data_IF_160884489935
#
_entry.id   IF_160884489935
#
_cell.length_a   1.000
_cell.length_b   1.000
_cell.length_c   1.000
_cell.angle_alpha   90.00
_cell.angle_beta   90.00
_cell.angle_gamma   90.00
#
_symmetry.space_group_name_H-M   'P 1'
#
loop_
_entity.id
_entity.type
_entity.pdbx_description
1 polymer ?
#
# COMPACT_ATOMS: atom_id res chain seq x y z
N UNK A 1 -34.19 -35.87 -3.79
CA UNK A 1 -32.84 -35.46 -3.23
C UNK A 1 -31.90 -35.41 -4.33
N UNK A 2 -31.90 -34.59 -4.87
CA UNK A 2 -30.65 -33.75 -5.91
C UNK A 2 -30.17 -32.42 -6.13
N UNK A 3 -31.06 -31.40 -4.62
CA UNK A 3 -30.30 -30.06 -4.93
C UNK A 3 -29.35 -29.37 -4.17
N UNK A 4 -28.69 -30.42 -2.63
CA UNK A 4 -27.63 -30.44 -2.07
C UNK A 4 -26.44 -30.52 -2.63
N UNK A 5 -26.06 -31.34 -3.48
CA UNK A 5 -25.01 -31.93 -4.04
C UNK A 5 -24.41 -30.86 -5.01
N UNK A 6 -25.13 -29.89 -5.30
CA UNK A 6 -24.45 -28.68 -6.22
C UNK A 6 -23.67 -27.32 -5.89
N UNK A 7 -24.11 -27.72 -4.36
CA UNK A 7 -23.55 -26.21 -3.81
C UNK A 7 -22.47 -26.34 -3.26
N UNK A 8 -22.09 -27.80 -2.67
CA UNK A 8 -20.89 -27.45 -2.13
C UNK A 8 -19.46 -27.56 -2.88
N UNK A 9 -20.10 -28.46 -4.27
CA UNK A 9 -18.84 -28.00 -5.66
C UNK A 9 -18.65 -26.41 -5.74
N UNK A 10 -19.66 -25.85 -5.92
CA UNK A 10 -19.27 -24.29 -6.26
C UNK A 10 -18.65 -23.71 -5.37
N UNK A 11 -18.92 -23.81 -3.91
CA UNK A 11 -18.48 -23.20 -3.13
C UNK A 11 -17.01 -23.50 -3.37
N UNK A 12 -16.73 -24.86 -3.29
CA UNK A 12 -15.54 -25.63 -3.51
C UNK A 12 -14.41 -24.93 -4.50
N UNK A 13 -15.34 -24.47 -5.68
CA UNK A 13 -14.85 -24.14 -6.49
C UNK A 13 -14.37 -22.53 -6.34
N UNK A 14 -15.29 -21.56 -6.23
CA UNK A 14 -14.81 -20.26 -5.39
C UNK A 14 -13.85 -20.22 -4.84
N UNK A 15 -13.60 -20.94 -3.86
CA UNK A 15 -12.79 -20.92 -2.74
C UNK A 15 -11.33 -21.26 -3.38
N UNK A 16 -11.17 -21.84 -4.38
CA UNK A 16 -10.62 -22.41 -4.89
C UNK A 16 -9.52 -21.52 -6.06
N UNK A 17 -10.96 -21.11 -6.88
CA UNK A 17 -10.37 -19.87 -7.55
C UNK A 17 -9.95 -18.53 -6.87
N UNK A 18 -10.08 -18.07 -5.85
CA UNK A 18 -9.98 -17.57 -4.82
C UNK A 18 -8.26 -17.80 -4.55
N UNK A 19 -8.22 -18.69 -3.38
CA UNK A 19 -6.57 -19.01 -3.64
C UNK A 19 -6.07 -18.93 -4.84
N UNK A 20 -6.54 -19.63 -5.58
CA UNK A 20 -5.38 -19.63 -6.97
C UNK A 20 -4.56 -18.05 -7.54
N UNK A 21 -6.06 -16.88 -7.55
CA UNK A 21 -5.98 -15.59 -7.44
C UNK A 21 -5.13 -15.18 -6.59
N UNK A 22 -4.88 -15.29 -5.62
CA UNK A 22 -4.10 -14.77 -4.27
C UNK A 22 -2.69 -15.33 -4.67
N UNK A 23 -2.34 -16.56 -4.69
CA UNK A 23 -0.95 -17.46 -4.78
C UNK A 23 -0.23 -16.82 -6.73
N UNK A 24 -1.61 -16.53 -7.18
CA UNK A 24 -0.72 -15.58 -8.65
C UNK A 24 -0.20 -14.49 -8.35
N UNK A 25 -0.99 -13.45 -7.67
CA UNK A 25 -0.61 -11.84 -7.34
C UNK A 25 0.36 -12.73 -6.23
N UNK A 26 0.31 -13.32 -5.36
CA UNK A 26 2.11 -13.49 -4.80
C UNK A 26 3.02 -13.74 -5.56
N UNK A 27 2.75 -14.75 -6.76
CA UNK A 27 3.60 -14.98 -7.37
C UNK A 27 4.28 -13.55 -7.92
N UNK A 28 3.39 -13.19 -8.73
CA UNK A 28 4.01 -11.48 -9.44
C UNK A 28 4.59 -10.90 -8.69
N UNK A 29 4.16 -10.87 -7.01
CA UNK A 29 4.71 -9.91 -6.31
C UNK A 29 6.18 -10.22 -5.88
N UNK A 30 6.11 -11.38 -5.88
CA UNK A 30 7.52 -12.18 -5.79
C UNK A 30 8.94 -12.01 -7.01
N UNK A 31 8.00 -11.85 -8.01
CA UNK A 31 8.98 -11.58 -9.12
C UNK A 31 9.62 -9.49 -9.15
N UNK A 32 8.79 -8.97 -8.27
CA UNK A 32 8.65 -7.28 -8.18
C UNK A 32 9.84 -7.26 -7.45
N UNK A 33 9.94 -8.06 -6.24
CA UNK A 33 10.95 -7.53 -5.23
C UNK A 33 12.14 -8.80 -5.22
N UNK A 34 13.06 -8.17 -5.24
CA UNK A 34 14.26 -9.65 -5.50
C UNK A 34 15.60 -9.34 -4.08
N UNK A 35 16.01 -10.67 -3.75
CA UNK A 35 16.93 -9.75 -2.50
C UNK A 35 18.30 -9.07 -3.40
N UNK A 36 18.44 -8.40 -4.43
CA UNK A 36 18.96 -7.28 -4.54
C UNK A 36 18.84 -5.71 -4.22
N UNK A 37 16.76 -5.58 -4.15
CA UNK A 37 16.09 -4.98 -3.39
C UNK A 37 16.72 -4.69 -2.24
N UNK A 38 16.70 -5.70 -1.28
CA UNK A 38 16.95 -6.15 0.01
C UNK A 38 18.91 -5.61 0.11
N UNK A 39 19.60 -6.05 -1.13
CA UNK A 39 21.31 -5.39 -0.77
C UNK A 39 21.29 -3.99 -1.18
N UNK A 40 20.29 -3.30 -1.47
CA UNK A 40 20.16 -2.12 -1.41
C UNK A 40 20.25 -1.29 -0.35
N UNK A 41 19.21 -1.82 0.70
CA UNK A 41 19.53 -1.12 2.15
C UNK A 41 19.94 -1.68 3.37
N UNK A 42 20.23 -2.85 3.24
CA UNK A 42 21.62 -3.40 4.32
C UNK A 42 22.47 -4.51 3.50
N UNK A 43 23.66 -5.37 4.29
CA UNK A 43 24.93 -5.56 3.78
C UNK A 43 24.50 -7.19 3.51
N UNK A 44 25.27 -8.13 2.23
CA UNK A 44 24.83 -8.90 2.28
C UNK A 44 25.53 -10.10 3.45
N UNK A 45 26.35 -9.54 4.56
CA UNK A 45 26.12 -10.10 5.72
C UNK A 45 25.22 -9.87 6.62
N UNK A 46 24.76 -8.41 7.07
CA UNK A 46 23.64 -8.48 7.59
C UNK A 46 22.18 -9.41 7.10
N UNK A 47 22.22 -9.42 5.76
CA UNK A 47 20.99 -10.37 5.44
C UNK A 47 21.19 -11.50 5.68
N UNK A 48 22.17 -12.34 5.46
CA UNK A 48 22.63 -13.61 5.42
C UNK A 48 22.41 -14.16 7.35
N UNK A 49 22.92 -13.04 7.97
CA UNK A 49 23.02 -13.09 9.69
C UNK A 49 21.32 -13.05 10.34
N UNK A 50 20.95 -12.04 9.50
CA UNK A 50 19.07 -11.85 9.70
C UNK A 50 18.43 -13.37 9.43
N UNK A 51 18.67 -13.52 8.12
CA UNK A 51 18.17 -14.79 7.56
C UNK A 51 18.74 -16.55 8.13
N UNK A 52 19.71 -16.66 9.28
CA UNK A 52 20.23 -17.58 9.10
C UNK A 52 19.68 -17.85 11.11
N UNK A 53 18.41 -18.29 11.30
CA UNK A 53 17.80 -18.56 12.56
C UNK A 53 18.49 -19.89 13.04
N UNK A 54 18.67 -20.52 12.51
CA UNK A 54 20.09 -21.85 13.01
C UNK A 54 21.56 -21.56 13.59
N UNK A 55 22.01 -19.77 13.19
CA UNK A 55 23.29 -19.97 13.39
C UNK A 55 24.43 -21.01 12.54
N UNK A 56 24.05 -21.67 11.50
CA UNK A 56 24.43 -22.38 9.89
C UNK A 56 25.41 -21.50 9.18
N UNK A 57 25.74 -20.47 9.55
CA UNK A 57 26.23 -19.24 8.58
C UNK A 57 26.05 -19.56 6.96
N UNK A 58 24.74 -20.14 7.10
CA UNK A 58 24.10 -19.60 5.04
C UNK A 58 22.70 -19.07 4.86
N UNK A 59 22.74 -18.54 4.14
CA UNK A 59 21.67 -17.89 3.85
C UNK A 59 20.61 -18.50 3.70
N UNK A 60 19.40 -18.19 4.20
CA UNK A 60 18.24 -19.01 4.32
C UNK A 60 16.97 -18.41 3.50
N UNK A 61 16.86 -18.75 2.38
CA UNK A 61 16.12 -17.83 1.36
C UNK A 61 14.62 -18.36 1.82
N UNK A 62 13.84 -19.41 2.53
CA UNK A 62 12.52 -19.35 2.89
C UNK A 62 12.34 -18.41 4.16
N UNK A 63 13.27 -18.39 4.98
CA UNK A 63 13.27 -17.35 6.13
C UNK A 63 12.88 -15.91 5.37
N UNK A 64 13.55 -15.38 4.25
CA UNK A 64 12.98 -14.27 3.09
C UNK A 64 12.36 -14.17 2.85
N UNK A 65 12.03 -14.92 2.23
CA UNK A 65 10.76 -15.34 1.43
C UNK A 65 9.38 -15.28 2.41
N UNK A 66 9.61 -16.21 3.44
CA UNK A 66 8.34 -15.75 4.72
C UNK A 66 7.98 -14.49 5.07
N UNK A 67 9.17 -13.74 5.78
CA UNK A 67 9.26 -12.28 5.78
C UNK A 67 8.73 -11.34 4.78
N UNK A 68 9.20 -11.72 3.63
CA UNK A 68 8.84 -10.81 2.37
C UNK A 68 6.94 -11.16 2.27
N UNK A 69 6.73 -12.17 2.17
CA UNK A 69 4.89 -12.50 2.60
C UNK A 69 4.59 -11.90 3.79
N UNK A 70 5.13 -11.64 4.65
CA UNK A 70 4.20 -11.16 5.58
C UNK A 70 3.87 -9.45 5.66
N UNK A 71 5.02 -8.97 5.42
CA UNK A 71 5.36 -7.63 4.73
C UNK A 71 4.37 -6.91 3.46
N UNK A 72 4.50 -8.34 2.53
CA UNK A 72 2.83 -7.80 1.40
C UNK A 72 1.84 -7.84 2.49
N UNK A 73 1.41 -8.78 2.77
CA UNK A 73 0.24 -8.97 3.23
C UNK A 73 0.18 -8.27 4.65
N UNK A 74 0.50 -7.45 5.22
CA UNK A 74 1.02 -6.37 5.84
C UNK A 74 0.34 -5.17 5.13
N UNK A 75 1.52 -4.93 3.78
CA UNK A 75 0.63 -3.51 2.93
C UNK A 75 -0.63 -3.61 2.14
N UNK A 76 -1.23 -5.10 2.00
CA UNK A 76 -2.16 -5.28 1.12
C UNK A 76 -3.57 -5.21 1.92
N UNK A 77 -3.45 -4.95 3.45
CA UNK A 77 -4.36 -4.83 4.69
C UNK A 77 -4.49 -3.46 4.47
N UNK A 78 -3.93 -1.78 3.93
CA UNK A 78 -4.13 -1.20 3.53
C UNK A 78 -4.62 -0.49 2.36
N UNK A 79 -4.17 -1.35 1.25
CA UNK A 79 -3.80 -1.08 -0.45
C UNK A 79 -4.16 -2.62 -1.30
N UNK A 80 -4.47 -2.25 -2.30
CA UNK A 80 -4.34 -3.02 -3.26
C UNK A 80 -3.53 -3.32 -4.09
N UNK A 81 -2.16 -4.13 -3.98
CA UNK A 81 -1.51 -3.95 -4.15
C UNK A 81 -1.53 -3.99 -6.26
N UNK A 82 -0.92 -3.25 -6.73
CA UNK A 82 -1.04 -3.21 -8.24
C UNK A 82 0.37 -4.14 -8.80
N UNK A 83 0.22 -4.33 -9.85
CA UNK A 83 0.90 -5.44 -10.61
C UNK A 83 2.47 -4.58 -11.57
N UNK A 84 2.38 -3.57 -11.30
CA UNK A 84 3.59 -2.57 -11.36
C UNK A 84 4.04 -1.55 -10.67
N UNK A 85 4.09 -1.40 -9.28
CA UNK A 85 4.59 -0.80 -7.79
C UNK A 85 5.12 0.46 -8.41
N UNK A 86 5.06 1.19 -7.73
CA UNK A 86 5.84 2.90 -7.94
C UNK A 86 7.20 2.26 -7.03
N UNK A 87 8.02 3.13 -7.08
CA UNK A 87 9.97 2.65 -6.47
C UNK A 87 9.72 3.21 -4.83
N UNK A 88 8.44 4.25 -4.25
CA UNK A 88 8.00 4.32 -3.38
C UNK A 88 7.51 3.12 -2.44
N UNK A 89 6.80 2.22 -3.49
CA UNK A 89 5.63 1.52 -2.66
C UNK A 89 6.50 -0.04 -2.57
N UNK A 90 7.64 0.26 -3.67
CA UNK A 90 8.52 -1.51 -3.41
C UNK A 90 9.74 -0.80 -2.09
N UNK A 91 10.12 0.31 -1.79
CA UNK A 91 10.72 0.61 -1.06
C UNK A 91 10.27 0.22 0.26
N UNK A 92 8.68 0.80 0.55
CA UNK A 92 8.28 0.70 1.73
C UNK A 92 7.96 -1.12 1.80
N UNK A 93 8.13 -1.86 1.19
CA UNK A 93 7.93 -3.74 1.27
C UNK A 93 8.66 -3.93 1.64
N UNK A 94 10.17 -3.31 1.14
CA UNK A 94 11.55 -3.78 1.33
C UNK A 94 11.86 -3.28 2.54
N UNK A 95 11.60 -2.29 3.20
CA UNK A 95 11.79 -1.98 4.60
C UNK A 95 11.03 -2.75 5.98
N UNK A 96 9.66 -2.49 5.49
CA UNK A 96 9.01 -4.02 6.44
C UNK A 96 9.71 -5.04 6.50
N UNK A 97 10.19 -5.54 5.27
CA UNK A 97 10.66 -7.00 4.83
C UNK A 97 12.04 -7.11 6.18
N UNK A 98 13.13 -6.23 6.00
CA UNK A 98 14.13 -6.02 6.76
C UNK A 98 13.47 -5.81 8.19
N UNK A 99 12.31 -4.79 8.67
CA UNK A 99 11.78 -5.15 9.86
C UNK A 99 11.04 -6.42 10.44
N UNK A 100 10.47 -7.29 9.44
CA UNK A 100 9.93 -8.31 10.20
C UNK A 100 11.53 -9.26 10.46
N UNK A 101 12.52 -9.88 9.35
CA UNK A 101 13.74 -9.64 9.43
C UNK A 101 13.96 -10.04 10.75
N UNK A 102 14.60 -8.86 11.52
CA UNK A 102 14.75 -8.01 12.67
C UNK A 102 14.34 -8.59 13.95
N UNK A 103 12.31 -8.35 13.56
CA UNK A 103 11.68 -9.01 14.59
C UNK A 103 11.93 -9.96 14.58
N UNK A 104 12.06 -11.11 13.93
CA UNK A 104 12.04 -12.44 13.88
C UNK A 104 13.60 -13.10 14.96
N UNK A 105 14.35 -12.34 14.70
CA UNK A 105 16.17 -12.16 15.11
C UNK A 105 15.65 -11.06 16.95
N UNK A 106 14.61 -10.66 17.42
CA UNK A 106 14.80 -9.86 17.91
C UNK A 106 15.77 -8.54 18.50
N UNK A 107 15.99 -8.17 17.18
CA UNK A 107 17.15 -7.42 17.03
C UNK A 107 16.36 -5.74 16.74
N UNK A 108 14.99 -5.65 16.49
CA UNK A 108 14.40 -4.44 16.47
C UNK A 108 14.71 -3.24 17.45
N UNK A 109 15.30 -2.01 16.79
CA UNK A 109 15.47 -0.87 17.46
C UNK A 109 14.94 0.61 17.13
N UNK A 110 14.81 1.52 17.97
CA UNK A 110 13.78 2.41 17.96
C UNK A 110 13.59 3.00 16.61
N UNK A 111 14.66 3.13 15.75
CA UNK A 111 14.70 3.90 13.99
C UNK A 111 13.82 2.77 13.48
N UNK A 112 13.68 1.61 13.52
CA UNK A 112 13.01 0.35 12.99
C UNK A 112 11.60 1.22 13.48
N UNK A 113 10.77 0.50 14.43
CA UNK A 113 9.60 1.22 14.52
C UNK A 113 9.32 2.83 14.07
N UNK A 114 10.21 3.61 14.39
CA UNK A 114 10.23 5.05 13.52
C UNK A 114 9.65 4.93 12.30
N UNK A 115 10.63 4.42 11.54
CA UNK A 115 10.66 4.07 10.05
C UNK A 115 9.35 3.26 9.21
N UNK A 116 8.85 1.91 10.19
CA UNK A 116 7.51 1.65 10.35
C UNK A 116 6.54 2.22 10.60
N UNK A 117 6.53 3.45 11.41
CA UNK A 117 5.29 4.63 11.78
C UNK A 117 4.96 5.24 10.49
N UNK A 118 6.14 5.79 10.06
CA UNK A 118 6.36 6.07 8.84
C UNK A 118 5.82 5.83 7.49
N UNK A 119 6.18 4.74 7.01
CA UNK A 119 5.69 4.02 5.74
C UNK A 119 4.65 3.38 6.12
N UNK A 120 3.81 3.45 7.79
CA UNK A 120 2.43 3.11 7.29
C UNK A 120 1.92 4.70 7.37
N UNK A 121 2.09 5.62 7.70
CA UNK A 121 1.38 6.87 6.67
C UNK A 121 1.60 7.51 5.67
N UNK A 122 2.32 6.62 4.96
CA UNK A 122 2.63 6.31 3.67
C UNK A 122 1.41 5.43 2.74
N UNK A 123 1.66 4.59 3.18
CA UNK A 123 0.30 3.42 3.01
C UNK A 123 -1.03 3.98 3.07
N UNK A 124 -1.54 4.85 3.92
CA UNK A 124 -2.80 5.33 4.73
C UNK A 124 -2.63 6.32 3.68
N UNK A 125 -1.90 7.43 2.81
CA UNK A 125 -1.89 8.12 2.04
C UNK A 125 -2.24 7.67 0.52
N UNK A 126 -1.65 6.30 0.43
CA UNK A 126 -1.87 5.51 -0.79
C UNK A 126 -3.15 5.19 -0.82
N UNK A 127 -3.90 4.53 0.20
CA UNK A 127 -5.13 4.00 0.41
C UNK A 127 -6.49 5.00 -0.12
N UNK A 128 -6.06 6.42 0.61
CA UNK A 128 -6.59 7.64 0.46
C UNK A 128 -6.39 8.37 -1.00
N UNK A 129 -5.76 8.02 -1.85
CA UNK A 129 -5.15 8.14 -3.39
C UNK A 129 -4.64 9.15 -3.56
N UNK A 130 -4.07 9.67 -2.28
CA UNK A 130 -2.87 11.07 -1.97
C UNK A 130 -1.86 10.75 -2.80
N UNK A 131 -1.25 9.72 -3.00
CA UNK A 131 -0.35 9.10 -3.33
C UNK A 131 -0.39 7.87 -4.23
N UNK A 132 0.34 7.72 -5.32
CA UNK A 132 0.24 6.98 -6.62
C UNK A 132 0.94 5.48 -6.07
N UNK A 133 0.17 4.51 -6.24
CA UNK A 133 0.81 3.05 -6.07
C UNK A 133 1.04 2.41 -7.28
N UNK A 134 0.77 2.91 -8.34
CA UNK A 134 1.15 1.99 -10.08
C UNK A 134 1.55 2.67 -10.63
N UNK A 135 2.97 2.47 -11.36
CA UNK A 135 3.59 3.66 -12.24
C UNK A 135 3.18 3.46 -13.65
N UNK A 136 1.73 2.83 -14.20
CA UNK A 136 1.14 3.39 -15.02
C UNK A 136 0.19 4.19 -14.96
N UNK A 137 -0.36 4.55 -13.75
CA UNK A 137 -1.16 5.71 -13.05
C UNK A 137 0.00 6.85 -13.47
N UNK A 138 0.85 7.00 -12.91
CA UNK A 138 1.75 7.86 -13.21
C UNK A 138 2.05 8.55 -14.63
N UNK A 139 2.58 7.54 -15.31
CA UNK A 139 2.45 7.74 -16.68
C UNK A 139 1.49 8.30 -17.10
N UNK A 140 0.13 7.90 -16.97
CA UNK A 140 -1.12 8.40 -17.32
C UNK A 140 -1.33 10.01 -17.32
N UNK A 141 -1.13 10.02 -15.79
CA UNK A 141 -0.87 11.75 -15.12
C UNK A 141 -0.21 12.33 -15.70
N UNK A 142 0.97 12.37 -16.32
CA UNK A 142 2.16 13.39 -16.66
C UNK A 142 1.48 12.60 -18.66
N UNK A 143 0.67 12.76 -19.13
CA UNK A 143 0.38 12.62 -20.25
C UNK A 143 -0.86 13.31 -20.71
N UNK A 144 -1.58 13.78 -19.57
CA UNK A 144 -2.75 14.61 -19.23
C UNK A 144 -2.01 15.75 -19.70
N UNK A 145 -2.48 16.94 -20.48
CA UNK A 145 -1.67 17.82 -20.86
C UNK A 145 -2.10 19.03 -19.35
N UNK A 146 -1.10 19.59 -18.94
CA UNK A 146 -1.23 20.83 -18.10
C UNK A 146 -1.94 22.09 -18.72
N UNK A 147 -2.52 21.92 -19.48
CA UNK A 147 -3.64 22.83 -19.85
C UNK A 147 -5.01 23.06 -19.75
N UNK A 148 -5.11 22.85 -17.68
CA UNK A 148 -6.32 23.56 -17.15
C UNK A 148 -6.14 25.47 -17.73
N UNK A 149 -6.42 25.60 -18.60
CA UNK A 149 -6.89 27.17 -18.98
C UNK A 149 -8.37 26.90 -18.44
N UNK A 150 -8.02 27.24 -17.31
CA UNK A 150 -9.18 27.65 -16.59
C UNK A 150 -10.32 28.59 -17.34
N UNK A 151 -11.28 27.98 -17.75
CA UNK A 151 -12.07 28.90 -18.58
C UNK A 151 -13.06 30.18 -17.36
N UNK A 152 -12.14 30.83 -17.77
CA UNK A 152 -12.95 32.39 -16.42
C UNK A 152 -14.36 32.17 -17.13
N UNK A 153 -15.39 31.24 -16.89
CA UNK A 153 -16.64 31.52 -16.68
C UNK A 153 -16.72 33.11 -16.40
N UNK A 154 -17.16 34.02 -17.27
CA UNK A 154 -17.41 35.31 -16.33
C UNK A 154 -18.86 34.65 -15.70
N UNK A 155 -18.48 34.93 -14.60
CA UNK A 155 -19.58 35.19 -13.41
C UNK A 155 -20.22 36.14 -13.74
N UNK A 156 -21.53 35.81 -14.28
CA UNK A 156 -22.30 37.68 -14.41
C UNK A 156 -22.53 38.27 -13.09
N UNK A 157 -21.69 39.82 -12.68
CA UNK A 157 -21.83 39.94 -11.60
C UNK A 157 -23.21 40.42 -11.34
N UNK A 158 -23.43 39.22 -10.18
CA UNK A 158 -25.50 39.37 -9.90
C UNK A 158 -24.84 41.16 -9.02
N UNK A 159 -25.92 42.03 -9.35
CA UNK A 159 -25.65 43.23 -8.71
C UNK A 159 -26.98 43.27 -7.68
N UNK A 160 -26.44 43.17 -6.60
CA UNK A 160 -26.98 43.45 -5.50
C UNK A 160 -27.33 44.54 -5.45
N UNK A 161 -27.76 45.70 -5.97
CA UNK A 161 -28.13 47.26 -5.64
C UNK A 161 -29.94 46.70 -5.35
N UNK A 162 -30.20 46.09 -4.27
CA UNK A 162 -31.45 45.40 -4.15
C UNK A 162 -31.71 45.22 -2.83
N UNK A 163 -30.95 44.25 -2.61
CA UNK A 163 -30.98 43.35 -0.77
C UNK A 163 -30.95 44.44 0.41
N UNK A 164 -32.33 44.87 0.83
CA UNK A 164 -32.21 45.99 1.70
C UNK A 164 -32.02 44.98 3.33
N UNK A 165 -31.11 44.31 3.74
CA UNK A 165 -31.23 43.74 5.06
C UNK A 165 -31.91 44.38 6.02
N UNK A 166 -33.28 44.13 6.55
CA UNK A 166 -33.96 44.34 7.64
C UNK A 166 -33.31 43.08 8.72
N UNK A 167 -32.10 43.20 9.58
CA UNK A 167 -32.16 42.69 10.77
C UNK A 167 -32.57 43.75 11.80
N UNK A 168 -33.73 43.13 12.33
CA UNK A 168 -34.27 42.77 13.41
C UNK A 168 -33.66 42.58 14.18
N UNK A 169 -33.16 42.60 15.60
CA UNK A 169 -32.57 42.01 16.33
C UNK A 169 -33.64 42.35 17.29
N UNK A 170 -34.57 41.06 17.50
CA UNK A 170 -35.10 41.03 19.49
C UNK A 170 -34.13 40.31 20.23
N UNK A 171 -33.35 40.96 21.45
CA UNK A 171 -33.13 40.11 22.29
C UNK A 171 -34.44 40.05 23.23
N UNK A 172 -34.66 38.74 23.35
CA UNK A 172 -34.91 38.88 24.84
C UNK A 172 -34.09 38.87 25.98
N UNK A 173 -34.06 39.42 26.44
CA UNK A 173 -33.46 39.36 27.75
C UNK A 173 -34.85 38.38 29.21
N UNK A 174 -34.39 37.33 29.42
CA UNK A 174 -34.71 36.96 30.67
C UNK A 174 -34.00 36.18 31.25
#
# INVERSE_FOLDING_TARGET
>A
MSFFVKNDKYIKWKKILSFKRVLNALKRIYKVITNEDLLKEISEQELKELSDLNANGILNQNVIDDALNDSISFCESFIILPNNPTPLLKKIIVDFTIYELRRKNGLVQDSDKELKKENEAYLLKMSTGRLLTNMEEKEKAQETPKNFAFKHQNKKRVDFKGFRWNYQMQIEIE
#
